data_IF_950224121819
#
_entry.id   IF_950224121819
#
_cell.length_a   1.000
_cell.length_b   1.000
_cell.length_c   1.000
_cell.angle_alpha   90.00
_cell.angle_beta   90.00
_cell.angle_gamma   90.00
#
_symmetry.space_group_name_H-M   'P 1'
#
loop_
_entity.id
_entity.type
_entity.pdbx_description
1 polymer ?
#
# COMPACT_ATOMS: atom_id res chain seq x y z
N UNK A 1 -3.95 16.90 43.38
CA UNK A 1 -4.23 16.28 42.10
C UNK A 1 -5.44 15.28 41.79
N UNK A 2 -6.48 15.16 41.20
CA UNK A 2 -7.60 14.49 41.17
C UNK A 2 -7.02 12.89 40.51
N UNK A 3 -8.06 12.19 40.96
CA UNK A 3 -8.00 11.14 40.80
C UNK A 3 -7.97 10.83 39.58
N UNK A 4 -8.66 11.42 38.66
CA UNK A 4 -8.81 11.45 36.87
C UNK A 4 -7.44 11.92 36.26
N UNK A 5 -6.67 12.65 36.67
CA UNK A 5 -5.59 13.34 36.23
C UNK A 5 -3.96 12.26 36.39
N UNK A 6 -4.89 11.81 37.35
CA UNK A 6 -3.71 10.63 37.43
C UNK A 6 -3.84 9.25 36.70
N UNK A 7 -5.11 8.73 36.49
CA UNK A 7 -5.88 7.67 35.53
C UNK A 7 -5.14 8.20 33.79
N UNK A 8 -5.41 9.59 33.33
CA UNK A 8 -5.03 10.15 32.11
C UNK A 8 -3.64 9.73 31.85
N UNK A 9 -2.84 9.94 33.02
CA UNK A 9 -1.38 10.05 32.96
C UNK A 9 -0.96 8.79 33.14
N UNK A 10 -1.11 7.99 33.85
CA UNK A 10 -1.32 6.20 33.37
C UNK A 10 -1.49 6.08 31.87
N UNK A 11 -2.55 6.38 30.99
CA UNK A 11 -2.91 5.84 30.15
C UNK A 11 -2.18 6.33 29.05
N UNK A 12 -1.44 7.34 28.88
CA UNK A 12 -0.17 8.22 28.29
C UNK A 12 1.08 7.43 28.45
N UNK A 13 0.99 7.25 29.81
CA UNK A 13 2.00 6.26 30.21
C UNK A 13 2.44 5.07 29.41
N UNK A 14 1.57 4.48 29.52
CA UNK A 14 0.88 3.28 29.38
C UNK A 14 1.01 3.09 27.11
N UNK A 15 0.67 3.89 27.04
CA UNK A 15 0.88 4.20 25.14
C UNK A 15 1.91 4.49 24.79
N UNK A 16 2.78 5.56 25.59
CA UNK A 16 3.85 5.71 24.93
C UNK A 16 4.80 4.31 25.28
N UNK A 17 5.09 3.67 26.28
CA UNK A 17 5.64 2.38 26.71
C UNK A 17 5.29 1.61 25.39
N UNK A 18 3.91 1.10 25.18
CA UNK A 18 3.60 0.32 23.85
C UNK A 18 4.56 1.16 22.33
N UNK A 19 4.25 2.06 21.81
CA UNK A 19 4.29 2.60 20.98
C UNK A 19 5.75 2.82 20.86
N UNK A 20 6.72 3.03 22.28
CA UNK A 20 8.61 2.73 22.53
C UNK A 20 8.67 1.44 22.07
N UNK A 21 7.83 0.24 23.04
CA UNK A 21 8.22 -1.17 22.81
C UNK A 21 7.90 -1.91 21.50
N UNK A 22 7.05 -1.31 20.51
CA UNK A 22 6.84 -1.36 18.93
C UNK A 22 7.56 -0.56 18.49
N UNK A 23 8.02 0.55 18.48
CA UNK A 23 9.64 1.19 17.86
C UNK A 23 10.64 0.30 17.85
N UNK A 24 11.30 -0.43 19.40
CA UNK A 24 12.16 -1.11 19.65
C UNK A 24 12.00 -2.80 18.79
N UNK A 25 10.81 -3.27 18.88
CA UNK A 25 10.92 -4.43 18.18
C UNK A 25 11.09 -3.99 16.60
N UNK A 26 10.49 -3.13 16.14
CA UNK A 26 10.68 -2.45 14.58
C UNK A 26 12.26 -2.42 14.11
N UNK A 27 13.06 -1.98 15.44
CA UNK A 27 14.38 -1.46 15.40
C UNK A 27 15.58 -2.99 15.05
N UNK A 28 14.99 -4.48 16.11
CA UNK A 28 15.37 -5.18 15.86
C UNK A 28 15.63 -6.12 14.17
N UNK A 29 14.44 -5.85 13.52
CA UNK A 29 13.81 -6.57 12.15
C UNK A 29 13.88 -5.19 11.27
N UNK A 30 14.79 -4.29 11.09
CA UNK A 30 14.26 -3.03 10.32
C UNK A 30 14.97 -3.59 8.97
N UNK A 31 15.69 -4.30 9.02
CA UNK A 31 16.10 -4.90 7.55
C UNK A 31 15.39 -5.75 6.64
N UNK A 32 13.74 -5.49 7.50
CA UNK A 32 12.65 -6.11 6.53
C UNK A 32 11.70 -5.41 6.62
N UNK A 33 11.86 -4.09 7.11
CA UNK A 33 10.53 -3.29 6.32
C UNK A 33 11.12 -2.13 5.58
N UNK A 34 10.28 -1.69 5.28
CA UNK A 34 10.45 -0.67 4.19
C UNK A 34 9.28 0.23 4.31
N UNK A 35 9.16 1.76 3.56
CA UNK A 35 7.87 2.57 3.55
C UNK A 35 8.24 3.02 2.06
N UNK A 36 6.81 3.47 1.47
CA UNK A 36 6.47 3.12 0.31
C UNK A 36 5.96 4.41 -0.04
N UNK A 37 5.83 5.62 -0.94
CA UNK A 37 5.15 6.62 -1.35
C UNK A 37 4.69 6.86 -2.46
N UNK A 38 3.26 6.60 -3.10
CA UNK A 38 2.88 6.57 -4.42
C UNK A 38 2.25 7.16 -4.56
N UNK A 39 1.95 7.91 -5.88
CA UNK A 39 1.00 8.95 -6.57
C UNK A 39 0.17 8.03 -7.75
N UNK A 40 -0.60 8.55 -8.12
CA UNK A 40 -1.67 7.69 -9.37
C UNK A 40 -3.10 8.80 -9.44
N UNK A 41 -3.62 8.10 -10.93
CA UNK A 41 -4.56 9.04 -11.24
C UNK A 41 -5.39 7.69 -11.95
N UNK A 42 -6.72 7.87 -12.21
CA UNK A 42 -7.71 6.91 -12.58
C UNK A 42 -8.45 7.37 -13.34
N UNK A 43 -9.69 6.80 -13.85
CA UNK A 43 -10.49 7.68 -14.89
C UNK A 43 -10.91 8.46 -13.75
N UNK A 44 -11.92 9.15 -14.78
CA UNK A 44 -13.05 10.05 -13.68
C UNK A 44 -12.21 10.88 -12.90
N UNK A 45 -11.21 11.49 -13.48
CA UNK A 45 -10.34 12.74 -12.49
C UNK A 45 -9.93 11.97 -11.05
N UNK A 46 -9.77 11.05 -10.47
CA UNK A 46 -9.86 10.49 -9.60
C UNK A 46 -8.10 10.91 -9.02
N UNK A 47 -7.64 11.12 -8.11
CA UNK A 47 -6.05 11.33 -7.96
C UNK A 47 -5.96 10.79 -6.72
N UNK A 48 -5.06 9.54 -6.43
CA UNK A 48 -4.44 8.73 -5.71
C UNK A 48 -2.78 8.96 -4.92
N UNK A 49 -3.00 9.49 -3.67
CA UNK A 49 -1.85 9.52 -2.54
C UNK A 49 -1.87 8.65 -1.77
N UNK A 50 -1.00 7.36 -1.95
CA UNK A 50 -0.50 6.19 -1.69
C UNK A 50 0.88 6.29 -0.38
N UNK A 51 0.46 5.75 1.00
CA UNK A 51 1.45 5.90 1.90
C UNK A 51 1.31 4.25 2.55
N UNK A 52 2.72 3.21 2.02
CA UNK A 52 2.89 2.12 2.17
C UNK A 52 3.82 1.62 3.07
N UNK A 53 3.47 0.27 4.02
CA UNK A 53 4.85 -0.16 4.71
C UNK A 53 4.90 -1.48 4.07
N UNK A 54 5.83 -1.51 3.90
CA UNK A 54 5.92 -2.93 3.66
C UNK A 54 7.19 -3.85 4.12
N UNK A 55 6.58 -4.96 4.20
CA UNK A 55 7.16 -5.98 5.28
C UNK A 55 7.87 -7.51 4.08
N UNK A 56 9.00 -7.40 4.11
CA UNK A 56 10.16 -8.29 3.57
C UNK A 56 10.32 -9.40 4.23
N UNK A 57 9.33 -10.46 4.11
CA UNK A 57 10.17 -12.03 5.31
C UNK A 57 11.55 -12.84 4.31
N UNK A 58 11.88 -11.89 3.59
CA UNK A 58 13.01 -12.72 3.16
C UNK A 58 13.24 -13.83 2.02
N UNK A 59 12.20 -14.20 1.88
CA UNK A 59 11.39 -15.24 0.95
C UNK A 59 11.53 -15.46 -0.58
N UNK A 60 12.75 -16.15 -1.00
CA UNK A 60 13.59 -16.31 -2.15
C UNK A 60 13.14 -17.76 -2.73
N UNK A 61 12.61 -18.02 -3.71
CA UNK A 61 12.80 -19.05 -4.75
C UNK A 61 12.63 -19.13 -6.16
N UNK A 62 13.11 -20.58 -6.68
CA UNK A 62 12.94 -20.28 -8.32
C UNK A 62 14.23 -19.49 -9.09
N UNK A 63 15.35 -19.49 -8.58
CA UNK A 63 16.35 -18.93 -9.17
C UNK A 63 16.19 -19.35 -10.87
N UNK A 64 16.05 -18.23 -11.91
CA UNK A 64 15.85 -18.78 -12.92
C UNK A 64 16.84 -17.48 -13.92
N UNK A 65 18.07 -17.97 -14.51
CA UNK A 65 18.32 -17.05 -15.66
C UNK A 65 19.04 -15.53 -14.50
N UNK A 66 19.38 -15.32 -13.72
CA UNK A 66 20.31 -14.28 -12.83
C UNK A 66 18.81 -13.56 -12.19
N UNK A 67 17.36 -14.21 -12.10
CA UNK A 67 16.64 -13.76 -11.29
C UNK A 67 15.34 -14.57 -9.94
N UNK A 68 15.57 -14.74 -9.71
CA UNK A 68 14.37 -14.95 -8.40
C UNK A 68 13.02 -14.24 -8.13
N UNK A 69 12.26 -15.33 -7.77
CA UNK A 69 10.87 -14.65 -7.18
C UNK A 69 11.41 -14.47 -5.42
N UNK A 70 10.42 -13.29 -5.07
CA UNK A 70 10.44 -13.03 -4.02
C UNK A 70 8.75 -12.48 -3.52
N UNK A 71 8.11 -12.67 -2.38
CA UNK A 71 7.32 -11.72 -1.62
C UNK A 71 7.24 -11.32 -0.89
N UNK A 72 6.26 -9.80 -0.81
CA UNK A 72 6.23 -8.56 0.05
C UNK A 72 5.04 -8.76 0.64
N UNK A 73 4.60 -8.28 1.85
CA UNK A 73 3.53 -8.03 2.56
C UNK A 73 3.93 -6.12 2.33
N UNK A 74 2.59 -5.85 1.84
CA UNK A 74 2.20 -4.09 1.46
C UNK A 74 0.89 -3.98 1.89
N UNK A 75 0.45 -2.99 3.53
CA UNK A 75 0.00 -2.79 4.08
C UNK A 75 -0.72 -1.07 3.91
N UNK A 76 -1.14 -0.52 3.20
CA UNK A 76 -1.67 0.69 2.31
C UNK A 76 -2.85 1.53 3.09
N UNK A 77 -1.70 2.99 3.15
CA UNK A 77 -3.25 3.63 3.55
C UNK A 77 -3.15 4.66 2.24
N UNK A 78 -4.60 5.25 2.06
CA UNK A 78 -4.47 6.13 0.71
C UNK A 78 -5.42 7.56 0.85
N UNK A 79 -5.06 8.41 0.23
CA UNK A 79 -6.43 9.30 -0.10
C UNK A 79 -6.27 9.27 -1.37
N UNK A 80 -8.10 9.46 -1.74
CA UNK A 80 -8.29 9.61 -2.97
C UNK A 80 -9.25 10.77 -3.31
N UNK A 81 -8.97 12.00 -4.17
CA UNK A 81 -9.20 13.07 -4.11
C UNK A 81 -9.97 13.13 -5.64
N UNK A 82 -11.02 12.86 -5.76
CA UNK A 82 -12.01 13.15 -6.39
C UNK A 82 -12.23 14.76 -7.42
N UNK A 83 -12.15 15.02 -8.06
CA UNK A 83 -12.03 16.14 -8.72
C UNK A 83 -13.04 16.59 -10.05
N UNK A 84 -13.88 15.58 -10.14
CA UNK A 84 -15.11 15.57 -10.49
C UNK A 84 -16.59 16.97 -10.22
N UNK A 85 -17.05 17.51 -10.85
CA UNK A 85 -17.43 18.35 -10.53
C UNK A 85 -19.08 17.82 -10.08
N UNK A 86 -19.30 16.13 -10.11
CA UNK A 86 -20.43 15.63 -9.97
C UNK A 86 -19.95 14.56 -8.68
N UNK A 87 -18.83 15.10 -8.14
CA UNK A 87 -18.47 14.18 -7.14
C UNK A 87 -19.60 14.23 -5.56
N UNK A 88 -20.03 12.88 -5.64
CA UNK A 88 -20.61 12.58 -4.20
C UNK A 88 -19.83 12.72 -2.56
N UNK A 89 -18.48 12.48 -3.20
CA UNK A 89 -17.68 12.92 -1.86
C UNK A 89 -16.52 13.70 -2.39
N UNK A 90 -15.76 14.31 -1.97
CA UNK A 90 -14.82 15.30 -2.45
C UNK A 90 -13.09 14.18 -2.13
N UNK A 91 -13.83 13.38 -1.37
CA UNK A 91 -12.34 12.48 -1.14
C UNK A 91 -12.64 11.05 -0.46
N UNK A 92 -11.85 9.84 -0.40
CA UNK A 92 -12.32 8.91 0.21
C UNK A 92 -10.73 7.98 0.55
N UNK A 93 -11.05 8.01 1.74
CA UNK A 93 -9.83 6.99 2.45
C UNK A 93 -9.91 5.20 1.66
N UNK A 94 -8.65 4.99 1.27
CA UNK A 94 -8.45 3.65 1.34
C UNK A 94 -7.41 2.60 2.11
N UNK A 95 -7.97 1.89 3.13
CA UNK A 95 -6.78 1.21 3.69
C UNK A 95 -6.94 -0.20 2.90
N UNK A 96 -5.77 -1.09 2.96
CA UNK A 96 -5.94 -2.37 2.48
C UNK A 96 -4.09 -3.32 2.86
N UNK A 97 -4.58 -4.36 2.18
CA UNK A 97 -3.32 -5.37 2.27
C UNK A 97 -3.25 -6.22 1.01
N UNK A 98 -1.80 -6.21 0.82
CA UNK A 98 -1.16 -6.86 -0.52
C UNK A 98 -0.63 -7.73 -0.61
N UNK A 99 -0.55 -9.23 -0.13
CA UNK A 99 0.86 -9.72 -0.41
C UNK A 99 1.41 -9.27 -2.50
N UNK A 100 2.83 -8.96 -2.50
CA UNK A 100 2.99 -8.68 -3.81
C UNK A 100 4.36 -9.64 -3.99
N UNK A 101 4.11 -10.12 -4.87
CA UNK A 101 4.95 -11.09 -5.75
C UNK A 101 5.83 -10.43 -6.72
N UNK A 102 6.94 -10.96 -7.02
CA UNK A 102 8.52 -10.39 -7.55
C UNK A 102 9.21 -11.17 -8.01
N UNK A 103 9.41 -10.93 -9.27
CA UNK A 103 10.57 -11.82 -10.44
C UNK A 103 11.51 -10.06 -10.55
N UNK A 104 12.72 -10.49 -9.53
CA UNK A 104 13.94 -9.42 -9.37
C UNK A 104 15.14 -10.26 -9.78
N UNK A 105 15.84 -9.17 -10.39
CA UNK A 105 17.42 -9.82 -10.72
C UNK A 105 18.15 -9.83 -9.42
N UNK A 106 18.75 -10.64 -9.74
CA UNK A 106 19.90 -11.57 -8.36
C UNK A 106 20.75 -10.61 -7.98
N UNK A 107 21.68 -9.74 -8.85
CA UNK A 107 22.38 -8.86 -8.70
C UNK A 107 22.82 -7.84 -9.86
N UNK A 108 23.28 -6.85 -9.18
CA UNK A 108 23.86 -5.61 -9.90
C UNK A 108 23.38 -4.00 -9.45
N UNK A 109 23.81 -3.58 -9.81
CA UNK A 109 23.30 -1.44 -9.38
C UNK A 109 22.01 -1.57 -9.30
N UNK A 110 21.98 -1.85 -10.33
CA UNK A 110 20.34 -1.81 -10.44
C UNK A 110 19.78 -3.25 -11.02
N UNK A 111 18.66 -3.37 -9.91
CA UNK A 111 17.79 -4.95 -9.85
C UNK A 111 16.24 -4.63 -10.61
N UNK A 112 16.32 -4.54 -11.75
CA UNK A 112 14.99 -4.86 -12.17
C UNK A 112 14.66 -6.03 -11.61
N UNK A 113 13.07 -5.56 -11.83
CA UNK A 113 11.54 -6.32 -11.42
C UNK A 113 10.63 -5.92 -12.16
N UNK A 114 9.35 -7.41 -12.56
CA UNK A 114 8.50 -7.43 -12.53
C UNK A 114 7.79 -7.77 -11.13
N UNK A 115 6.36 -7.25 -11.06
CA UNK A 115 5.33 -7.70 -9.59
C UNK A 115 4.29 -7.37 -9.99
N UNK A 116 3.42 -8.50 -9.33
CA UNK A 116 2.15 -8.72 -9.30
C UNK A 116 1.52 -9.18 -8.38
N UNK A 117 0.40 -8.36 -7.42
CA UNK A 117 -0.42 -8.89 -6.36
C UNK A 117 -1.77 -8.50 -6.91
N UNK A 118 -2.50 -9.00 -5.55
CA UNK A 118 -3.69 -9.28 -5.44
C UNK A 118 -4.44 -8.90 -4.21
N UNK A 119 -4.56 -8.14 -3.52
CA UNK A 119 -5.49 -7.65 -2.15
C UNK A 119 -6.64 -7.40 -1.93
N UNK A 120 -6.92 -6.83 -0.82
CA UNK A 120 -7.98 -6.25 -0.37
C UNK A 120 -7.52 -5.04 0.19
N UNK A 121 -9.38 -4.19 -0.02
CA UNK A 121 -8.96 -3.10 0.16
C UNK A 121 -10.16 -2.40 1.41
N UNK A 122 -10.39 -1.68 1.45
CA UNK A 122 -11.59 -0.81 2.78
C UNK A 122 -11.81 0.70 2.00
N UNK A 123 -13.36 0.92 1.77
CA UNK A 123 -12.85 2.67 1.56
C UNK A 123 -13.97 2.95 2.69
N UNK A 124 -13.70 4.31 2.59
CA UNK A 124 -14.42 4.92 4.14
C UNK A 124 -15.77 5.59 3.18
N UNK A 125 -16.18 5.92 1.62
CA UNK A 125 -17.36 5.74 1.29
C UNK A 125 -17.62 5.25 -0.19
N UNK A 126 -17.91 4.73 -0.60
CA UNK A 126 -18.58 3.98 -1.87
C UNK A 126 -18.83 4.56 -2.65
N UNK A 127 -19.68 5.71 -2.74
CA UNK A 127 -20.38 6.46 -3.96
C UNK A 127 -19.08 8.06 -4.18
N UNK A 128 -18.82 7.48 -6.06
CA UNK A 128 -18.19 8.37 -6.90
C UNK A 128 -18.89 9.21 -7.02
N UNK A 129 -19.40 9.32 -7.90
CA UNK A 129 -20.80 10.44 -8.25
C UNK A 129 -22.16 9.84 -7.66
N UNK A 130 -23.50 11.17 -8.20
CA UNK A 130 -24.73 10.23 -8.14
C UNK A 130 -24.81 8.83 -8.80
N UNK A 131 -24.56 9.14 -10.32
CA UNK A 131 -24.69 7.99 -10.69
C UNK A 131 -23.42 6.65 -11.01
N UNK A 132 -22.41 6.82 -10.04
CA UNK A 132 -21.22 5.82 -10.07
C UNK A 132 -20.94 5.47 -8.65
N UNK A 133 -21.19 4.84 -8.10
CA UNK A 133 -20.82 3.62 -6.61
C UNK A 133 -20.40 2.07 -7.26
N UNK A 134 -19.04 2.28 -6.02
CA UNK A 134 -18.07 0.90 -5.80
C UNK A 134 -19.10 -0.41 -4.85
N UNK A 135 -20.45 0.64 -4.70
CA UNK A 135 -21.60 -0.72 -3.94
C UNK A 135 -20.83 -1.12 -2.37
N UNK A 136 -19.70 -1.42 -2.11
CA UNK A 136 -19.18 -2.38 -0.88
C UNK A 136 -18.16 -1.19 -0.92
N UNK A 137 -17.75 -1.07 0.34
CA UNK A 137 -16.72 -0.53 1.38
C UNK A 137 -15.72 -1.53 0.59
N UNK A 138 -15.98 -2.66 0.81
CA UNK A 138 -14.86 -3.93 0.39
C UNK A 138 -14.54 -4.02 -1.17
N UNK A 139 -12.99 -4.02 -1.22
CA UNK A 139 -13.17 -4.31 -2.68
C UNK A 139 -11.99 -5.30 -2.95
N UNK A 140 -11.54 -5.69 -3.91
CA UNK A 140 -10.62 -6.57 -4.73
C UNK A 140 -9.35 -5.30 -5.31
N UNK A 141 -8.07 -5.35 -5.11
CA UNK A 141 -7.14 -4.74 -5.75
C UNK A 141 -6.14 -5.88 -6.49
N UNK A 142 -6.72 -5.57 -8.03
CA UNK A 142 -5.18 -6.63 -8.51
C UNK A 142 -4.39 -5.79 -9.06
N UNK A 143 -3.31 -5.88 -9.43
CA UNK A 143 -2.17 -4.93 -9.89
C UNK A 143 -0.89 -5.87 -10.56
N UNK A 144 -0.53 -4.95 -11.51
CA UNK A 144 0.79 -5.47 -12.36
C UNK A 144 1.61 -4.53 -12.50
N UNK A 145 3.01 -4.55 -12.21
CA UNK A 145 3.78 -3.56 -12.49
C UNK A 145 5.03 -3.78 -12.96
N UNK A 146 5.91 -2.60 -13.02
CA UNK A 146 7.46 -3.10 -13.27
C UNK A 146 8.58 -2.24 -12.11
N UNK A 147 9.52 -2.30 -12.24
CA UNK A 147 10.73 -1.43 -11.27
C UNK A 147 11.95 -1.81 -10.88
N UNK A 148 12.60 -0.67 -10.53
CA UNK A 148 14.06 -1.59 -10.34
C UNK A 148 13.90 -1.21 -8.64
N UNK A 149 15.01 -1.97 -7.81
CA UNK A 149 15.67 -1.87 -6.74
C UNK A 149 16.87 -1.33 -6.93
N UNK A 150 17.64 -0.26 -6.27
CA UNK A 150 18.93 0.30 -6.83
C UNK A 150 19.48 0.83 -5.10
N UNK A 151 20.95 1.71 -4.94
CA UNK A 151 21.41 1.81 -4.42
C UNK A 151 22.63 1.22 -3.94
N UNK A 152 23.35 1.40 -3.07
CA UNK A 152 24.92 0.66 -2.72
C UNK A 152 23.88 -0.55 -1.63
N UNK A 153 23.25 0.22 -0.69
CA UNK A 153 22.65 -1.52 0.26
C UNK A 153 21.28 -2.00 -0.25
N UNK A 154 21.24 -1.82 -2.25
CA UNK A 154 19.84 -1.70 -2.27
C UNK A 154 18.01 -1.10 -1.48
N UNK A 155 18.72 -0.51 -1.30
CA UNK A 155 17.60 0.66 -0.30
C UNK A 155 16.14 0.78 -0.69
N UNK A 156 16.35 1.67 -2.24
CA UNK A 156 15.63 2.74 -2.91
C UNK A 156 15.00 1.64 -3.97
N UNK A 157 13.84 1.41 -3.83
CA UNK A 157 12.72 1.18 -4.82
C UNK A 157 11.83 2.06 -5.82
N UNK A 158 11.51 2.27 -7.12
CA UNK A 158 10.71 3.35 -7.77
C UNK A 158 10.33 2.39 -8.62
N UNK A 159 9.04 1.97 -9.25
CA UNK A 159 8.29 1.14 -9.84
C UNK A 159 7.04 2.03 -10.53
N UNK A 160 6.30 1.32 -11.43
CA UNK A 160 4.93 2.07 -12.06
C UNK A 160 4.17 0.42 -11.92
N UNK A 161 3.17 1.22 -11.26
CA UNK A 161 2.01 -0.30 -10.93
C UNK A 161 0.72 0.18 -11.95
N UNK A 162 0.39 -0.65 -12.53
CA UNK A 162 -1.33 -0.89 -12.72
C UNK A 162 -1.97 -1.55 -11.64
N UNK A 163 -3.19 -0.52 -11.37
CA UNK A 163 -3.88 -1.43 -10.27
C UNK A 163 -5.70 -1.36 -10.76
N UNK A 164 -6.21 -2.48 -10.83
CA UNK A 164 -7.80 -2.41 -10.34
C UNK A 164 -8.26 -2.58 -9.46
N UNK A 165 -9.12 -1.76 -9.42
CA UNK A 165 -10.03 -2.07 -8.05
C UNK A 165 -11.57 -2.20 -8.24
N UNK A 166 -11.95 -3.26 -7.70
CA UNK A 166 -13.36 -3.58 -7.68
C UNK A 166 -14.19 -4.66 -6.88
N UNK A 167 -15.20 -4.78 -6.68
CA UNK A 167 -16.25 -5.54 -5.36
C UNK A 167 -15.97 -7.38 -6.20
N UNK A 168 -15.69 -7.75 -7.29
CA UNK A 168 -15.70 -8.78 -8.12
C UNK A 168 -17.49 -9.59 -8.33
N UNK A 169 -18.14 -8.39 -8.31
CA UNK A 169 -19.66 -8.72 -8.61
C UNK A 169 -20.07 -8.80 -7.33
N UNK A 170 -19.67 -8.64 -5.90
CA UNK A 170 -20.60 -9.36 -5.15
C UNK A 170 -21.86 -8.40 -4.60
N UNK A 171 -21.46 -7.35 -5.09
CA UNK A 171 -22.94 -5.88 -5.36
C UNK A 171 -22.85 -5.62 -6.25
N UNK A 172 -23.44 -5.16 -7.59
CA UNK A 172 -23.55 -4.69 -8.55
C UNK A 172 -24.54 -3.06 -8.50
N UNK A 173 -24.19 -2.00 -8.95
CA UNK A 173 -22.98 -2.03 -9.77
C UNK A 173 -21.85 -1.79 -9.64
N UNK A 174 -20.80 -2.76 -10.06
CA UNK A 174 -19.53 -2.72 -9.87
C UNK A 174 -18.40 -2.49 -11.21
N UNK A 175 -18.47 -0.50 -11.40
CA UNK A 175 -17.56 0.07 -12.86
C UNK A 175 -16.48 -0.36 -12.33
N UNK A 176 -15.90 -0.71 -10.94
CA UNK A 176 -14.47 -0.77 -10.76
C UNK A 176 -13.69 0.58 -11.41
N UNK A 177 -12.12 0.64 -10.45
CA UNK A 177 -11.58 1.84 -10.88
C UNK A 177 -10.40 1.33 -11.27
N UNK A 178 -9.77 1.80 -12.53
CA UNK A 178 -8.49 1.58 -13.14
C UNK A 178 -7.09 2.25 -12.76
N UNK A 179 -5.87 2.22 -11.94
CA UNK A 179 -5.25 3.27 -11.49
C UNK A 179 -4.10 3.07 -12.07
N UNK A 180 -3.49 4.20 -12.79
CA UNK A 180 -2.05 4.64 -13.15
C UNK A 180 -1.23 4.99 -12.32
N UNK A 181 -0.24 4.11 -11.71
CA UNK A 181 0.46 4.78 -10.55
C UNK A 181 1.85 4.52 -10.45
N UNK A 182 2.75 5.45 -9.89
CA UNK A 182 4.28 5.18 -9.24
C UNK A 182 4.97 5.63 -8.39
N UNK A 183 5.66 4.68 -7.91
CA UNK A 183 6.25 4.82 -6.43
C UNK A 183 7.14 4.93 -6.26
N UNK A 184 8.00 5.32 -5.06
CA UNK A 184 9.19 5.57 -4.51
C UNK A 184 9.51 4.65 -3.27
N UNK A 185 10.49 3.77 -2.80
CA UNK A 185 10.06 3.06 -1.51
C UNK A 185 11.60 2.87 -1.27
N UNK A 186 11.67 3.12 0.46
CA UNK A 186 13.41 2.70 0.81
C UNK A 186 12.88 1.45 2.25
N UNK A 187 13.74 0.77 1.52
CA UNK A 187 14.26 -0.50 2.92
C UNK A 187 15.31 0.06 3.84
N UNK A 188 14.77 -0.70 5.25
CA UNK A 188 15.54 0.08 6.30
C UNK A 188 16.87 -0.96 6.23
#
# INVERSE_FOLDING_TARGET
MTERKKAWQARLTRCACAAALALGAAAAHADQFGVQLGAGVADHDVKKLDLGLVWDPGLQWWHIAGFHFTVVGEFHAAYWKLDELAASQPNIWEFGVTPVFRFIKDSGWIRPFIEAGVGIRVLTHVELTPDRTMSTAFQFADMVGIGAQFGEHQNYQAGFRFQHISNADIKTPNPGLNFSQIYVQYNF
#
